data_IF_341077450451
#
_entry.id   IF_341077450451
#
_cell.length_a   1.000
_cell.length_b   1.000
_cell.length_c   1.000
_cell.angle_alpha   90.00
_cell.angle_beta   90.00
_cell.angle_gamma   90.00
#
_symmetry.space_group_name_H-M   'P 1'
#
loop_
_entity.id
_entity.type
_entity.pdbx_description
1 polymer ?
#
# COMPACT_ATOMS: atom_id res chain seq x y z
N UNK A 1 17.96 13.46 -10.53
CA UNK A 1 16.52 12.84 -10.87
C UNK A 1 16.22 14.14 -10.23
N UNK A 2 16.68 14.48 -9.01
CA UNK A 2 15.67 15.49 -7.90
C UNK A 2 15.14 16.80 -8.94
N UNK A 3 16.39 17.23 -9.58
CA UNK A 3 16.59 18.50 -9.78
C UNK A 3 15.57 18.56 -11.57
N UNK A 4 15.51 17.82 -12.10
CA UNK A 4 14.67 17.04 -13.42
C UNK A 4 12.88 17.27 -12.93
N UNK A 5 12.42 16.50 -11.63
CA UNK A 5 11.84 16.54 -11.09
C UNK A 5 11.17 17.71 -10.55
N UNK A 6 12.01 18.27 -10.03
CA UNK A 6 11.86 19.69 -9.91
C UNK A 6 11.33 21.37 -10.33
N UNK A 7 12.19 20.57 -11.77
CA UNK A 7 12.01 21.57 -12.24
C UNK A 7 10.11 21.61 -13.00
N UNK A 8 10.23 20.33 -13.56
CA UNK A 8 8.62 20.18 -14.04
C UNK A 8 7.75 19.98 -13.17
N UNK A 9 7.56 19.96 -11.67
CA UNK A 9 6.79 20.62 -10.98
C UNK A 9 6.68 21.36 -10.79
N UNK A 10 7.47 23.09 -11.08
CA UNK A 10 7.97 24.12 -11.12
C UNK A 10 7.08 24.96 -12.15
N UNK A 11 6.73 24.20 -13.23
CA UNK A 11 7.25 24.63 -14.61
C UNK A 11 5.69 24.11 -14.98
N UNK A 12 5.16 23.05 -14.54
CA UNK A 12 3.69 22.38 -15.11
C UNK A 12 2.58 22.41 -14.47
N UNK A 13 3.39 22.70 -13.03
CA UNK A 13 2.24 22.85 -11.71
C UNK A 13 0.97 21.30 -11.49
N UNK A 14 1.33 20.16 -11.42
CA UNK A 14 0.38 19.08 -12.08
C UNK A 14 -0.87 19.29 -10.66
N UNK A 15 -1.47 18.63 -11.14
CA UNK A 15 -2.64 18.38 -10.01
C UNK A 15 -2.59 17.35 -9.75
N UNK A 16 -1.88 16.12 -9.98
CA UNK A 16 -1.52 14.78 -10.04
C UNK A 16 -0.06 14.78 -9.94
N UNK A 17 0.84 13.91 -9.59
CA UNK A 17 1.95 13.31 -9.71
C UNK A 17 1.57 11.93 -10.18
N UNK A 18 1.99 11.39 -11.05
CA UNK A 18 2.02 10.49 -11.89
C UNK A 18 3.52 9.63 -12.79
N UNK A 19 3.37 8.48 -12.38
CA UNK A 19 4.77 7.91 -12.27
C UNK A 19 4.43 6.44 -13.03
N UNK A 20 5.04 5.58 -13.65
CA UNK A 20 5.70 3.77 -13.77
C UNK A 20 6.71 3.53 -13.12
N UNK A 21 6.34 2.79 -12.23
CA UNK A 21 7.50 2.00 -11.83
C UNK A 21 7.01 0.40 -11.78
N UNK A 22 7.70 -0.44 -12.28
CA UNK A 22 7.28 -1.64 -13.09
C UNK A 22 8.16 -2.39 -12.43
N UNK A 23 8.03 -3.43 -11.38
CA UNK A 23 8.97 -3.90 -10.30
C UNK A 23 9.28 -5.43 -10.83
N UNK A 24 8.87 -6.00 -12.14
CA UNK A 24 8.73 -7.48 -12.23
C UNK A 24 9.95 -7.44 -13.42
N UNK A 25 10.34 -5.75 -14.16
CA UNK A 25 11.14 -5.74 -15.22
C UNK A 25 12.58 -5.82 -14.73
N UNK A 26 12.67 -6.58 -13.34
CA UNK A 26 14.24 -6.28 -12.81
C UNK A 26 13.98 -8.11 -12.33
N UNK A 27 15.03 -8.67 -12.24
CA UNK A 27 15.01 -10.13 -11.71
C UNK A 27 15.14 -9.43 -10.04
N UNK A 28 15.11 -10.86 -9.21
CA UNK A 28 14.59 -11.07 -7.61
C UNK A 28 13.95 -9.40 -7.16
N UNK A 29 14.89 -9.26 -5.98
CA UNK A 29 14.19 -7.90 -5.17
C UNK A 29 14.68 -6.91 -5.30
N UNK A 30 15.62 -6.09 -6.78
CA UNK A 30 15.94 -4.97 -6.65
C UNK A 30 14.56 -4.05 -7.42
N UNK A 31 13.85 -5.37 -8.30
CA UNK A 31 12.52 -4.14 -8.85
C UNK A 31 11.61 -3.86 -7.55
N UNK A 32 11.51 -4.83 -6.48
CA UNK A 32 10.34 -4.39 -5.26
C UNK A 32 10.86 -3.28 -4.53
N UNK A 33 12.04 -3.55 -4.52
CA UNK A 33 13.26 -2.57 -4.40
C UNK A 33 13.04 -0.94 -4.25
N UNK A 34 13.43 -1.20 -5.98
CA UNK A 34 13.01 0.26 -6.48
C UNK A 34 11.78 0.60 -6.88
N UNK A 35 10.64 0.08 -6.10
CA UNK A 35 9.57 0.15 -6.48
C UNK A 35 9.10 1.32 -5.24
N UNK A 36 9.56 0.60 -3.96
CA UNK A 36 9.54 1.61 -3.14
C UNK A 36 10.16 2.36 -2.57
N UNK A 37 11.46 2.59 -3.16
CA UNK A 37 12.15 3.73 -3.05
C UNK A 37 11.34 4.72 -3.76
N UNK A 38 10.54 4.53 -5.51
CA UNK A 38 10.21 5.10 -6.06
C UNK A 38 8.80 5.74 -5.24
N UNK A 39 7.98 4.86 -4.69
CA UNK A 39 6.73 5.79 -3.86
C UNK A 39 7.42 6.36 -2.80
N UNK A 40 8.63 6.00 -1.75
CA UNK A 40 9.22 6.80 -0.81
C UNK A 40 9.25 8.61 -1.76
N UNK A 41 10.08 8.37 -2.70
CA UNK A 41 10.20 9.87 -2.91
C UNK A 41 8.97 10.75 -3.65
N UNK A 42 8.15 9.91 -3.96
CA UNK A 42 7.12 10.75 -4.56
C UNK A 42 6.26 11.27 -3.32
N UNK A 43 5.82 9.93 -2.42
CA UNK A 43 5.44 10.53 -1.34
C UNK A 43 5.96 11.77 -0.55
N UNK A 44 7.37 11.80 -0.23
CA UNK A 44 8.10 12.84 0.01
C UNK A 44 7.98 14.33 -0.50
N UNK A 45 7.61 14.28 -2.12
CA UNK A 45 7.13 15.25 -2.71
C UNK A 45 5.63 15.95 -2.52
N UNK A 46 4.65 14.49 -2.70
CA UNK A 46 3.25 15.12 -2.28
C UNK A 46 2.96 15.63 -1.47
N UNK A 47 3.95 14.91 0.18
CA UNK A 47 3.72 15.49 1.34
C UNK A 47 4.07 16.88 0.76
N UNK A 48 5.23 17.41 0.69
CA UNK A 48 5.66 18.85 0.58
C UNK A 48 5.24 19.93 -0.24
N UNK A 49 4.49 19.88 -1.02
CA UNK A 49 3.62 19.83 -2.18
C UNK A 49 1.84 20.57 -1.92
N UNK A 50 1.54 19.53 -1.44
CA UNK A 50 -0.10 19.06 -1.17
C UNK A 50 -0.41 18.30 -2.29
N UNK A 51 0.57 17.70 -2.98
CA UNK A 51 0.06 17.19 -4.52
C UNK A 51 -0.39 15.71 -4.08
N UNK A 52 -1.66 14.94 -5.01
CA UNK A 52 -1.68 14.08 -4.48
C UNK A 52 -1.02 13.12 -5.34
N UNK A 53 -0.77 12.21 -5.32
CA UNK A 53 0.18 10.83 -6.52
C UNK A 53 -0.68 10.00 -6.76
N UNK A 54 -0.51 9.35 -7.93
CA UNK A 54 -1.04 7.83 -8.22
C UNK A 54 0.29 7.19 -8.95
N UNK A 55 0.34 5.68 -8.61
CA UNK A 55 1.25 4.73 -9.43
C UNK A 55 0.78 4.41 -10.36
N UNK A 56 1.30 3.21 -11.27
CA UNK A 56 0.98 1.74 -12.07
C UNK A 56 1.58 1.30 -11.02
N UNK A 57 0.28 -0.36 -11.32
CA UNK A 57 0.85 -1.49 -10.84
C UNK A 57 0.83 -2.52 -12.27
N UNK A 58 1.50 -3.37 -12.35
CA UNK A 58 1.93 -4.28 -13.11
C UNK A 58 1.21 -5.67 -12.78
N UNK A 59 0.18 -5.77 -13.57
CA UNK A 59 -0.80 -6.89 -13.66
C UNK A 59 -0.76 -8.01 -15.04
N UNK A 60 0.36 -7.86 -15.35
CA UNK A 60 0.84 -8.78 -16.62
C UNK A 60 2.78 -9.08 -16.85
N UNK A 61 2.73 -10.21 -17.13
CA UNK A 61 4.02 -10.04 -18.05
C UNK A 61 4.40 -9.36 -19.17
N UNK A 62 5.42 -8.25 -19.75
CA UNK A 62 5.76 -7.60 -20.35
C UNK A 62 7.27 -7.97 -20.83
N UNK A 63 7.78 -7.99 -21.74
CA UNK A 63 9.37 -8.19 -22.28
C UNK A 63 10.17 -9.30 -21.78
N UNK A 64 10.84 -9.10 -20.60
CA UNK A 64 11.34 -10.37 -19.81
C UNK A 64 10.94 -10.75 -18.60
N UNK A 65 9.46 -9.63 -18.10
CA UNK A 65 9.37 -9.59 -16.97
C UNK A 65 8.85 -10.99 -16.55
N UNK A 66 8.25 -11.57 -14.93
CA UNK A 66 7.76 -12.77 -14.39
C UNK A 66 6.20 -12.98 -14.96
N UNK A 67 5.58 -13.20 -15.00
CA UNK A 67 4.25 -12.98 -14.73
C UNK A 67 3.17 -13.24 -13.55
N UNK A 68 2.26 -12.06 -12.92
CA UNK A 68 2.95 -11.24 -11.48
C UNK A 68 1.41 -12.17 -10.96
N UNK A 69 1.95 -12.79 -9.63
CA UNK A 69 0.62 -13.74 -9.07
C UNK A 69 -0.34 -12.83 -8.34
N UNK A 70 -1.29 -12.94 -7.88
CA UNK A 70 -2.14 -12.20 -7.27
C UNK A 70 -1.43 -11.59 -5.75
N UNK A 71 -0.55 -12.19 -5.24
CA UNK A 71 -0.06 -11.51 -4.26
C UNK A 71 1.06 -10.51 -4.26
N UNK A 72 1.36 -10.50 -6.44
CA UNK A 72 2.21 -9.67 -6.36
C UNK A 72 1.48 -8.49 -6.48
N UNK A 73 0.11 -8.65 -7.06
CA UNK A 73 -0.60 -7.28 -7.22
C UNK A 73 -1.24 -6.92 -6.44
N UNK A 74 -1.26 -7.90 -5.15
CA UNK A 74 -1.96 -7.17 -3.88
C UNK A 74 -1.02 -5.93 -3.27
N UNK A 75 0.25 -6.83 -3.17
CA UNK A 75 2.04 -5.99 -2.58
C UNK A 75 1.79 -4.81 -2.67
N UNK A 76 1.98 -4.67 -4.45
CA UNK A 76 2.00 -3.74 -5.33
C UNK A 76 1.54 -2.55 -5.45
N UNK A 77 -0.11 -2.72 -4.80
CA UNK A 77 -1.67 -2.14 -4.67
C UNK A 77 -1.56 -1.36 -2.88
N UNK A 78 -1.42 -2.33 -2.10
CA UNK A 78 -1.44 -2.48 -0.65
C UNK A 78 -0.16 -1.29 0.09
N UNK A 79 0.97 -1.62 -0.64
CA UNK A 79 2.38 -0.85 -0.80
C UNK A 79 2.58 0.74 -1.13
N UNK A 80 1.31 0.92 -1.86
CA UNK A 80 1.36 2.31 -3.03
C UNK A 80 0.26 3.17 -2.16
N UNK A 81 -0.76 2.24 -1.28
CA UNK A 81 -2.08 2.93 -0.73
C UNK A 81 -1.22 3.21 0.72
N UNK A 82 -0.08 2.40 1.32
CA UNK A 82 0.36 2.47 2.72
C UNK A 82 1.25 3.67 2.55
N UNK A 83 2.16 3.66 1.54
CA UNK A 83 2.35 5.63 1.15
C UNK A 83 1.85 6.76 0.93
N UNK A 84 0.53 6.31 0.91
CA UNK A 84 -0.20 7.53 0.66
C UNK A 84 -0.66 7.77 -0.82
N UNK A 85 -0.37 6.56 -1.53
CA UNK A 85 -1.43 6.97 -3.07
C UNK A 85 -2.65 7.33 -2.82
N UNK A 86 -3.16 8.03 -3.89
CA UNK A 86 -4.31 8.08 -3.81
C UNK A 86 -5.11 8.24 -5.48
N UNK A 87 -4.15 6.76 -6.33
CA UNK A 87 -4.63 6.63 -7.40
C UNK A 87 -3.61 5.55 -7.70
N UNK A 88 -4.78 4.53 -8.17
CA UNK A 88 -3.64 3.14 -8.59
C UNK A 88 -4.31 2.88 -10.29
N UNK A 89 -3.75 2.91 -11.07
CA UNK A 89 -3.35 2.32 -12.58
C UNK A 89 -2.94 1.32 -12.53
N UNK A 90 -3.63 0.61 -13.84
CA UNK A 90 -3.15 -1.63 -13.98
C UNK A 90 -2.25 -0.95 -15.66
N UNK A 91 -1.10 -1.85 -15.18
CA UNK A 91 -0.35 -1.90 -16.67
C UNK A 91 -0.82 -3.73 -16.73
N UNK A 92 -1.36 -4.37 -17.75
CA UNK A 92 -2.34 -3.41 -18.36
C UNK A 92 -4.24 -3.95 -18.30
N UNK A 93 -4.95 -3.57 -18.59
CA UNK A 93 -6.99 -3.24 -18.95
C UNK A 93 -6.76 -4.62 -20.24
N UNK A 94 -6.02 -4.25 -21.00
CA UNK A 94 -6.14 -4.79 -22.97
C UNK A 94 -4.49 -5.44 -23.26
N UNK A 95 -5.03 -6.25 -23.43
CA UNK A 95 -3.49 -7.18 -24.04
C UNK A 95 -2.96 -6.06 -24.82
N UNK A 96 -1.67 -5.46 -25.34
CA UNK A 96 -1.50 -5.18 -26.39
C UNK A 96 -1.21 -5.94 -27.18
N UNK A 97 -1.95 -5.76 -28.28
CA UNK A 97 -1.59 -6.66 -29.65
C UNK A 97 -0.33 -6.17 -30.43
N UNK A 98 -0.16 -7.12 -31.63
CA UNK A 98 1.01 -6.64 -32.36
C UNK A 98 2.70 -5.82 -31.67
N UNK A 99 2.79 -6.26 -30.43
CA UNK A 99 3.76 -5.72 -29.52
C UNK A 99 4.33 -7.47 -29.10
N UNK A 100 5.88 -7.23 -29.87
CA UNK A 100 7.03 -8.57 -29.65
C UNK A 100 7.24 -8.97 -28.12
N UNK A 101 6.64 -7.37 -27.09
CA UNK A 101 7.29 -7.60 -25.41
C UNK A 101 6.01 -8.49 -25.59
N UNK A 102 4.77 -8.44 -25.67
CA UNK A 102 3.77 -9.13 -25.25
C UNK A 102 4.14 -10.27 -25.11
N UNK A 103 4.25 -10.96 -23.43
CA UNK A 103 4.70 -12.32 -22.87
C UNK A 103 3.24 -13.03 -22.69
N UNK A 104 2.50 -12.22 -21.23
CA UNK A 104 1.41 -12.22 -20.85
C UNK A 104 0.13 -11.78 -21.52
N UNK A 105 -1.18 -12.16 -20.77
CA UNK A 105 -2.39 -11.13 -21.14
C UNK A 105 -3.25 -10.25 -19.95
N UNK A 106 -3.55 -9.29 -20.53
CA UNK A 106 -3.80 -7.94 -19.93
C UNK A 106 -5.24 -8.72 -18.94
N UNK A 107 -6.37 -8.03 -18.50
CA UNK A 107 -6.96 -7.86 -17.72
C UNK A 107 -8.28 -8.13 -19.07
N UNK A 108 -8.25 -8.30 -20.24
CA UNK A 108 -8.88 -8.12 -21.28
C UNK A 108 -7.77 -9.09 -22.39
N UNK A 109 -8.30 -10.07 -22.66
CA UNK A 109 -7.33 -10.68 -24.13
C UNK A 109 -7.56 -9.78 -25.30
N UNK A 110 -7.04 -10.53 -26.64
CA UNK A 110 -7.27 -9.45 -27.62
C UNK A 110 -8.81 -10.06 -28.45
N UNK A 111 -9.31 -11.18 -27.91
CA UNK A 111 -10.87 -11.15 -28.44
C UNK A 111 -11.99 -10.68 -27.81
N UNK A 112 -11.46 -10.14 -26.84
CA UNK A 112 -12.15 -8.85 -26.08
C UNK A 112 -12.68 -10.10 -24.16
N UNK A 113 -12.40 -11.04 -23.94
CA UNK A 113 -12.81 -12.27 -23.53
C UNK A 113 -11.61 -11.42 -21.86
N UNK A 114 -12.29 -11.30 -20.25
CA UNK A 114 -12.03 -11.16 -19.41
C UNK A 114 -11.27 -12.37 -19.12
N UNK A 115 -9.57 -11.87 -18.48
CA UNK A 115 -8.76 -13.13 -18.14
C UNK A 115 -8.90 -13.44 -16.84
N UNK A 116 -7.71 -14.45 -16.27
CA UNK A 116 -7.89 -14.42 -14.68
C UNK A 116 -7.06 -13.53 -14.16
N UNK A 117 -6.64 -12.47 -14.78
CA UNK A 117 -6.16 -10.81 -14.68
C UNK A 117 -7.20 -10.20 -13.60
N UNK A 118 -8.17 -9.63 -14.65
CA UNK A 118 -9.60 -9.30 -14.81
C UNK A 118 -10.49 -9.69 -13.19
N UNK A 119 -10.24 -11.03 -12.80
CA UNK A 119 -10.53 -11.76 -11.58
C UNK A 119 -10.17 -11.12 -10.68
N UNK A 120 -8.86 -11.24 -10.44
CA UNK A 120 -8.02 -10.36 -9.57
C UNK A 120 -7.98 -9.31 -9.36
N UNK A 121 -7.57 -8.44 -10.35
CA UNK A 121 -7.89 -7.31 -10.55
C UNK A 121 -9.52 -6.59 -10.10
N UNK A 122 -10.29 -7.07 -10.54
CA UNK A 122 -11.61 -6.83 -10.01
C UNK A 122 -12.22 -7.18 -8.45
N UNK A 123 -11.57 -8.23 -8.12
CA UNK A 123 -11.60 -8.61 -6.30
C UNK A 123 -10.84 -7.68 -5.66
N UNK A 124 -9.61 -7.19 -5.90
CA UNK A 124 -9.17 -5.98 -5.11
C UNK A 124 -9.88 -4.90 -5.19
N UNK A 125 -9.65 -4.05 -6.38
CA UNK A 125 -10.27 -3.40 -6.49
C UNK A 125 -11.96 -3.16 -5.87
N UNK A 126 -12.77 -4.52 -5.32
CA UNK A 126 -14.08 -4.26 -4.15
C UNK A 126 -13.79 -4.07 -3.34
N UNK A 127 -12.39 -4.92 -2.60
CA UNK A 127 -12.28 -4.51 -1.37
C UNK A 127 -11.99 -2.82 -0.78
N UNK A 128 -10.55 -2.54 -2.35
CA UNK A 128 -10.24 -1.04 -1.74
C UNK A 128 -11.48 -0.38 -2.07
N UNK A 129 -12.39 0.06 -2.75
CA UNK A 129 -13.93 0.71 -2.86
C UNK A 129 -14.56 0.77 -1.53
N UNK A 130 -14.40 -0.45 -0.34
CA UNK A 130 -15.05 -0.32 0.86
C UNK A 130 -14.28 0.71 1.67
N UNK A 131 -12.99 1.38 1.24
CA UNK A 131 -12.49 1.58 2.40
C UNK A 131 -11.61 2.73 1.99
N UNK A 132 -12.01 2.68 0.89
CA UNK A 132 -11.34 4.27 -0.13
C UNK A 132 -11.83 6.12 0.35
N UNK A 133 -13.24 6.13 0.92
CA UNK A 133 -13.53 6.96 1.27
C UNK A 133 -12.46 7.72 2.84
N UNK A 134 -11.85 6.80 3.42
CA UNK A 134 -11.12 7.03 4.56
C UNK A 134 -9.78 6.91 3.98
N UNK A 135 -9.27 6.44 3.24
CA UNK A 135 -8.23 6.69 2.28
C UNK A 135 -7.90 7.69 2.05
N UNK A 136 -8.89 8.04 0.92
CA UNK A 136 -8.79 9.77 0.11
C UNK A 136 -8.63 11.03 0.91
N UNK A 137 -9.42 11.04 2.53
CA UNK A 137 -9.56 12.14 3.30
C UNK A 137 -7.85 12.17 4.30
N UNK A 138 -7.23 10.57 4.42
CA UNK A 138 -6.13 11.23 4.89
C UNK A 138 -4.55 11.41 4.43
N UNK A 139 -3.53 11.54 5.17
CA UNK A 139 -2.41 11.94 4.77
C UNK A 139 -1.48 10.88 5.09
N UNK A 140 -0.26 10.73 4.39
CA UNK A 140 0.67 10.34 5.43
C UNK A 140 1.61 10.82 5.86
N UNK A 141 1.83 10.01 7.31
CA UNK A 141 2.74 10.82 8.44
C UNK A 141 4.46 10.05 8.45
N UNK A 142 4.26 8.85 8.29
CA UNK A 142 5.50 7.80 7.94
C UNK A 142 5.19 6.40 7.43
N UNK A 143 6.20 5.62 6.79
CA UNK A 143 6.25 4.58 6.65
C UNK A 143 7.42 3.39 7.32
N UNK A 144 7.04 2.33 7.71
CA UNK A 144 8.45 1.66 8.25
C UNK A 144 8.48 0.31 7.66
N UNK A 145 9.92 -0.05 7.71
CA UNK A 145 9.70 -1.49 7.15
C UNK A 145 10.44 -2.11 8.80
N UNK A 146 9.37 -3.16 9.04
CA UNK A 146 9.59 -3.88 9.82
C UNK A 146 10.75 -4.89 9.84
N UNK A 147 11.55 -5.21 8.81
CA UNK A 147 12.45 -6.41 8.87
C UNK A 147 13.76 -5.19 9.77
N UNK A 148 13.47 -4.22 10.21
CA UNK A 148 14.68 -3.47 10.54
C UNK A 148 13.96 -3.02 11.94
N UNK A 149 14.85 -3.13 12.34
CA UNK A 149 14.47 -2.76 14.09
C UNK A 149 14.59 -1.41 14.39
N UNK A 150 15.59 -0.60 13.87
CA UNK A 150 15.51 0.81 14.20
C UNK A 150 13.83 1.32 13.16
N UNK A 151 13.40 0.71 12.10
CA UNK A 151 12.55 1.18 11.82
C UNK A 151 11.06 1.13 12.73
N UNK A 152 11.09 -0.36 13.13
CA UNK A 152 10.23 -0.52 14.35
C UNK A 152 10.18 0.36 15.59
N UNK A 153 11.18 0.80 16.35
CA UNK A 153 11.34 1.87 17.24
C UNK A 153 11.02 3.17 16.48
N UNK A 154 11.06 3.51 15.19
CA UNK A 154 10.87 5.05 14.69
C UNK A 154 9.35 4.79 14.98
N UNK A 155 8.58 3.83 14.32
CA UNK A 155 7.54 3.59 14.26
C UNK A 155 6.95 4.14 15.52
N UNK A 156 7.20 3.05 16.53
CA UNK A 156 6.92 3.51 18.18
C UNK A 156 6.97 4.50 18.52
N UNK A 157 8.14 5.60 18.22
CA UNK A 157 8.21 7.09 18.59
C UNK A 157 7.02 8.16 17.56
N UNK A 158 6.71 7.69 16.50
CA UNK A 158 5.39 8.24 15.68
C UNK A 158 4.60 7.71 16.28
N UNK A 159 3.80 6.64 16.56
CA UNK A 159 2.68 6.36 17.80
C UNK A 159 3.18 5.57 19.06
N UNK A 160 3.07 6.80 19.68
CA UNK A 160 3.68 6.03 21.23
C UNK A 160 3.03 4.77 21.92
N UNK A 161 1.66 4.99 21.74
CA UNK A 161 0.26 3.82 22.19
C UNK A 161 0.48 2.20 21.51
N UNK A 162 1.72 1.99 20.42
CA UNK A 162 1.60 0.99 19.95
C UNK A 162 2.93 0.75 19.81
N UNK A 163 2.93 -0.64 19.69
CA UNK A 163 5.12 -1.48 19.62
C UNK A 163 4.36 -2.36 18.54
N UNK A 164 5.12 -2.77 17.75
CA UNK A 164 5.52 -3.71 17.05
C UNK A 164 6.46 -4.92 17.05
N UNK A 165 6.36 -5.99 17.14
CA UNK A 165 7.80 -6.57 17.20
C UNK A 165 8.76 -6.82 15.55
N UNK A 166 9.96 -6.41 15.99
CA UNK A 166 10.46 -6.31 14.46
C UNK A 166 11.29 -7.53 13.71
N UNK A 167 11.81 -7.76 12.90
CA UNK A 167 12.39 -8.82 12.20
C UNK A 167 11.67 -9.50 11.26
N UNK A 168 10.39 -8.59 11.25
CA UNK A 168 9.30 -9.73 9.72
C UNK A 168 9.09 -8.74 9.17
N UNK A 169 8.57 -9.54 7.93
CA UNK A 169 8.53 -8.87 6.68
C UNK A 169 7.60 -8.30 6.28
N UNK A 170 7.27 -7.01 7.44
CA UNK A 170 5.61 -6.20 6.70
C UNK A 170 6.39 -4.78 6.89
N UNK A 171 5.43 -3.88 6.24
CA UNK A 171 5.82 -2.74 6.06
C UNK A 171 4.08 -2.12 6.93
N UNK A 172 4.78 -0.83 7.64
CA UNK A 172 3.54 -0.71 8.03
C UNK A 172 3.66 1.16 7.65
N UNK A 173 2.69 1.81 6.87
CA UNK A 173 2.09 3.04 6.66
C UNK A 173 1.33 3.72 8.10
N UNK A 174 1.89 4.72 8.29
CA UNK A 174 1.29 5.49 9.15
C UNK A 174 0.42 6.48 8.53
N UNK A 175 -0.95 6.69 8.36
CA UNK A 175 -1.78 7.32 7.40
C UNK A 175 -2.48 8.19 8.90
N UNK A 176 -2.61 9.55 8.78
CA UNK A 176 -3.51 10.58 9.77
C UNK A 176 -4.73 11.03 8.75
N UNK A 177 -6.18 10.28 9.44
CA UNK A 177 -7.39 10.95 9.06
C UNK A 177 -7.56 12.34 9.35
N UNK A 178 -8.40 13.30 8.53
CA UNK A 178 -9.65 14.72 8.72
C UNK A 178 -9.49 15.16 10.20
N UNK A 179 -9.88 13.74 10.80
CA UNK A 179 -10.33 13.71 12.53
C UNK A 179 -9.54 13.51 13.43
N UNK A 180 -8.34 13.22 12.89
CA UNK A 180 -6.86 13.09 14.11
C UNK A 180 -7.28 11.65 13.80
N UNK A 181 -7.48 10.75 13.57
CA UNK A 181 -7.45 9.02 14.03
C UNK A 181 -6.52 9.19 12.84
N UNK A 182 -5.35 8.23 13.99
CA UNK A 182 -4.28 7.36 13.02
C UNK A 182 -4.49 5.64 12.49
N UNK A 183 -4.56 5.54 11.32
CA UNK A 183 -4.13 4.25 10.75
C UNK A 183 -3.07 3.67 10.15
N UNK A 184 -2.72 2.55 10.97
CA UNK A 184 -1.82 1.47 10.83
C UNK A 184 -2.07 0.64 9.62
N UNK A 185 -1.45 0.96 8.12
CA UNK A 185 -1.81 0.67 7.21
C UNK A 185 -0.34 -0.68 7.16
N UNK A 186 -0.79 -1.85 7.65
CA UNK A 186 -0.05 -2.87 7.86
C UNK A 186 0.09 -4.14 6.67
N UNK A 187 0.99 -4.36 6.12
CA UNK A 187 1.10 -4.58 4.72
C UNK A 187 2.23 -6.06 4.45
N UNK A 188 1.46 -6.91 4.30
CA UNK A 188 2.78 -8.37 4.33
C UNK A 188 3.67 -8.06 3.03
N UNK A 189 5.00 -8.22 2.99
CA UNK A 189 5.73 -7.99 2.04
C UNK A 189 6.14 -9.16 1.35
N UNK A 190 5.86 -10.39 2.18
CA UNK A 190 5.99 -12.04 1.27
C UNK A 190 5.08 -12.04 0.59
N UNK A 191 4.95 -11.68 -0.82
CA UNK A 191 4.02 -12.04 -1.93
C UNK A 191 3.54 -13.84 -2.07
N UNK A 192 4.34 -14.67 -1.31
CA UNK A 192 3.64 -16.11 -1.41
C UNK A 192 3.16 -16.61 -0.53
N UNK A 193 3.60 -16.10 1.29
CA UNK A 193 3.29 -16.94 1.95
C UNK A 193 2.59 -15.47 2.75
N UNK A 194 1.82 -16.35 3.86
CA UNK A 194 1.17 -15.84 5.21
C UNK A 194 2.45 -15.29 6.34
N UNK A 195 2.27 -14.21 6.69
CA UNK A 195 3.17 -13.50 7.96
C UNK A 195 2.26 -13.50 9.11
N UNK A 196 2.97 -13.20 10.20
CA UNK A 196 2.06 -13.04 11.27
C UNK A 196 3.03 -11.66 12.15
N UNK A 197 2.69 -10.86 12.51
CA UNK A 197 3.26 -9.82 13.30
C UNK A 197 2.86 -9.57 14.91
N UNK A 198 3.49 -9.77 15.68
CA UNK A 198 3.18 -9.04 17.05
C UNK A 198 2.65 -7.91 17.33
N UNK A 199 1.99 -7.38 17.95
CA UNK A 199 1.31 -5.86 18.19
C UNK A 199 0.98 -5.94 19.11
N UNK A 200 1.29 -4.82 20.31
CA UNK A 200 0.80 -4.14 21.84
C UNK A 200 0.16 -3.05 21.39
N UNK A 201 -0.59 -2.51 22.18
CA UNK A 201 -1.10 -1.49 22.12
C UNK A 201 -1.64 -0.71 23.92
N UNK A 202 -1.34 0.23 23.84
CA UNK A 202 -1.91 0.78 25.09
C UNK A 202 -3.68 1.60 25.27
N UNK A 203 -4.27 1.55 24.31
CA UNK A 203 -4.84 2.21 23.43
C UNK A 203 -5.87 1.21 23.16
N UNK A 204 -7.61 1.50 22.91
CA UNK A 204 -8.17 0.64 22.27
C UNK A 204 -8.46 0.69 20.52
N UNK A 205 -7.75 -0.13 19.88
CA UNK A 205 -7.63 -0.51 18.59
C UNK A 205 -9.16 -0.59 17.83
N UNK A 206 -9.19 -0.19 16.28
CA UNK A 206 -10.33 -1.23 15.64
C UNK A 206 -9.70 -0.97 14.46
N UNK A 207 -10.49 -2.51 13.16
CA UNK A 207 -9.57 -2.93 12.31
C UNK A 207 -10.73 -2.28 11.45
N UNK A 208 -10.21 -1.33 10.49
CA UNK A 208 -10.91 -1.26 8.92
C UNK A 208 -11.37 -2.23 8.30
N UNK A 209 -12.54 -3.17 7.93
CA UNK A 209 -12.44 -4.56 7.71
C UNK A 209 -12.79 -4.43 5.91
N UNK A 210 -11.94 -4.65 5.47
CA UNK A 210 -12.13 -4.78 3.74
C UNK A 210 -13.39 -4.83 3.23
N UNK A 211 -13.64 -5.57 3.62
CA UNK A 211 -15.46 -6.75 2.78
C UNK A 211 -16.60 -5.39 3.17
N UNK A 212 -16.31 -5.17 4.13
CA UNK A 212 -17.70 -4.23 4.83
C UNK A 212 -17.40 -3.10 4.98
N UNK A 213 -16.41 -2.42 5.05
CA UNK A 213 -15.69 -0.62 5.07
C UNK A 213 -16.06 -0.42 6.14
N UNK A 214 -15.94 -1.23 7.23
CA UNK A 214 -16.61 -0.48 8.61
C UNK A 214 -15.84 -0.81 9.68
N UNK A 215 -15.77 -0.32 10.74
CA UNK A 215 -14.44 -0.62 11.96
C UNK A 215 -15.07 -1.66 12.79
N UNK A 216 -14.67 -2.14 13.22
CA UNK A 216 -14.46 -3.23 13.75
C UNK A 216 -14.04 -3.22 15.17
N UNK A 217 -14.01 -3.44 16.43
CA UNK A 217 -13.13 -3.12 17.55
C UNK A 217 -12.47 -4.24 17.83
N UNK A 218 -10.99 -4.36 18.13
CA UNK A 218 -10.11 -5.83 18.68
C UNK A 218 -10.17 -5.67 19.72
N UNK A 219 -9.97 -7.05 20.43
CA UNK A 219 -10.38 -7.25 21.49
C UNK A 219 -11.30 -6.89 22.68
N UNK A 220 -12.63 -6.85 21.78
CA UNK A 220 -14.11 -6.20 22.39
C UNK A 220 -13.62 -4.54 23.07
N UNK A 221 -12.75 -4.19 21.86
CA UNK A 221 -12.44 -2.50 22.73
C UNK A 221 -11.92 -2.23 24.08
N UNK A 222 -11.11 -3.33 24.17
CA UNK A 222 -9.79 -3.13 25.32
C UNK A 222 -8.60 -2.75 24.48
N UNK A 223 -7.37 -2.24 25.45
CA UNK A 223 -6.64 -2.18 25.15
C UNK A 223 -5.39 -3.29 24.73
N UNK A 224 -4.56 -3.41 24.00
CA UNK A 224 -4.78 -5.43 23.69
C UNK A 224 -2.78 -5.29 24.15
N UNK A 225 -2.85 -5.66 25.80
CA UNK A 225 -2.09 -5.94 26.16
C UNK A 225 -0.99 -7.19 26.26
N UNK A 226 -1.38 -8.12 25.35
CA UNK A 226 -0.80 -9.31 25.01
C UNK A 226 -0.19 -8.82 23.33
N UNK A 227 0.74 -9.62 23.48
CA UNK A 227 1.46 -9.91 21.95
C UNK A 227 0.26 -10.68 21.06
N UNK A 228 -0.33 -9.66 20.13
CA UNK A 228 -1.28 -9.89 19.51
C UNK A 228 -1.13 -10.34 18.33
N UNK A 229 -1.38 -11.67 17.53
CA UNK A 229 -1.06 -12.00 16.66
C UNK A 229 -1.57 -11.22 15.41
N UNK A 230 -1.40 -10.25 14.46
CA UNK A 230 -1.94 -9.76 13.35
C UNK A 230 -1.89 -10.68 12.01
N UNK A 231 -2.24 -11.42 11.71
CA UNK A 231 -1.87 -12.59 10.19
C UNK A 231 -2.43 -11.91 8.94
N UNK A 232 -1.77 -11.90 8.14
CA UNK A 232 -1.81 -11.06 6.95
C UNK A 232 -1.50 -12.27 5.89
N UNK A 233 -2.15 -12.35 4.78
CA UNK A 233 -2.38 -13.12 3.48
C UNK A 233 -1.17 -12.50 2.82
N UNK A 234 -0.68 -13.12 1.64
CA UNK A 234 0.12 -13.05 0.84
C UNK A 234 0.15 -11.86 0.11
N UNK A 235 0.73 -10.19 0.33
CA UNK A 235 0.79 -9.43 -0.27
C UNK A 235 -0.62 -8.78 0.21
N UNK A 236 -1.47 -9.19 1.00
CA UNK A 236 -2.13 -8.21 1.61
C UNK A 236 -2.05 -7.43 2.95
N UNK A 237 -2.86 -6.51 2.64
CA UNK A 237 -2.52 -5.68 4.77
C UNK A 237 -3.98 -5.50 5.29
N UNK A 238 -3.97 -5.10 6.25
CA UNK A 238 -4.49 -5.26 7.87
C UNK A 238 -4.62 -3.21 7.76
N UNK A 239 -5.90 -2.68 8.09
CA UNK A 239 -5.97 -1.10 8.84
C UNK A 239 -6.37 -0.81 10.19
N UNK A 240 -5.21 -0.52 10.80
CA UNK A 240 -5.44 -0.59 12.36
C UNK A 240 -6.10 0.79 12.66
N UNK A 241 -7.34 0.69 13.27
CA UNK A 241 -7.30 2.66 13.93
C UNK A 241 -7.56 2.56 15.19
N UNK A 242 -6.14 3.86 15.56
CA UNK A 242 -6.54 4.63 16.97
C UNK A 242 -7.51 6.01 16.46
N UNK A 243 -8.50 5.70 17.44
CA UNK A 243 -9.14 6.82 17.77
C UNK A 243 -8.38 7.73 18.72
N UNK A 244 -8.46 9.42 17.62
CA UNK A 244 -7.92 10.26 18.32
C UNK A 244 -8.65 10.83 19.69
N UNK A 245 -8.23 10.67 21.09
CA UNK A 245 -8.67 10.82 22.11
C UNK A 245 -8.71 12.19 21.29
N UNK A 246 -10.44 12.53 21.94
CA UNK A 246 -10.95 13.98 21.68
C UNK A 246 -10.52 14.56 23.32
N UNK A 247 -9.43 15.78 23.65
CA UNK A 247 -9.72 16.24 24.61
C UNK A 247 -11.60 16.74 24.58
N UNK A 248 -12.20 16.85 25.40
CA UNK A 248 -13.55 16.74 25.55
C UNK A 248 -13.36 18.23 26.25
N UNK A 249 -12.93 19.61 26.02
CA UNK A 249 -13.28 20.78 26.53
C UNK A 249 -14.81 20.47 26.39
#
# INVERSE_FOLDING_TARGET
YDAYVQAILKTLRPEILCWDELPWAMPGEDGPKRYEETLKFFRDISMKQGTPFWTFVQAMAYGTDYEPTEGDIRWQVHTALAYGAKGILYFSYATPVNDPKTKGSGMIDPDGRKTERYRIVSGINREIKKVMAVLFRSVSVGVFNLQDAEQARALSETVPAVQFSPGVPVTVGVLRDVDGSMMLYTVNRNREENTAVSLSSEVPMSELDWKSGKLAPLKNGAPIRDNFQLSLDPGDARILVLKSVSSSG
#
